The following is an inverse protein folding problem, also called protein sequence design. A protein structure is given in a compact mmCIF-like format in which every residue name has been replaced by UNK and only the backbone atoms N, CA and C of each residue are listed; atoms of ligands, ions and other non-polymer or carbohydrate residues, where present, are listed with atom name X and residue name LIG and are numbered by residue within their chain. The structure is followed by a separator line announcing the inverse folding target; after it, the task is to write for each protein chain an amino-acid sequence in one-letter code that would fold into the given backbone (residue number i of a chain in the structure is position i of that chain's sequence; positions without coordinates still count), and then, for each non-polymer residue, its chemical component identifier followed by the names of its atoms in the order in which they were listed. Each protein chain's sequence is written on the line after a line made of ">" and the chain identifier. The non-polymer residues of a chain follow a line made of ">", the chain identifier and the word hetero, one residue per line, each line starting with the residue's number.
data_IF_810527759719
#
_entry.id   IF_810527759719
#
_cell.length_a   1.000
_cell.length_b   1.000
_cell.length_c   1.000
_cell.angle_alpha   90.00
_cell.angle_beta   90.00
_cell.angle_gamma   90.00
#
_symmetry.space_group_name_H-M   'P 1'
#
loop_
_entity.id
_entity.type
_entity.pdbx_description
1 polymer ?
#
# COMPACT_ATOMS: atom_id res chain seq x y z
N UNK A 1 8.94 42.47 -12.21
CA UNK A 1 8.89 41.17 -11.97
C UNK A 1 8.38 40.38 -13.17
N UNK A 2 9.69 39.38 -13.40
CA UNK A 2 9.04 38.47 -14.39
C UNK A 2 8.25 37.65 -13.83
N UNK A 3 6.55 37.35 -14.38
CA UNK A 3 6.14 36.10 -13.38
C UNK A 3 6.40 35.06 -14.07
N UNK A 4 6.65 33.99 -13.26
CA UNK A 4 6.86 32.86 -12.63
C UNK A 4 6.24 31.53 -13.73
N UNK A 5 6.31 31.43 -14.51
CA UNK A 5 4.84 30.76 -15.38
C UNK A 5 5.17 29.56 -15.24
N UNK A 6 4.13 28.69 -14.63
CA UNK A 6 4.15 27.28 -13.61
C UNK A 6 3.92 26.93 -15.28
N UNK A 7 5.05 25.66 -15.72
CA UNK A 7 4.81 25.06 -17.07
C UNK A 7 3.65 24.03 -16.57
N UNK A 8 2.30 23.67 -16.96
CA UNK A 8 1.76 22.60 -16.40
C UNK A 8 2.52 21.25 -17.36
N UNK A 9 3.43 20.63 -16.61
CA UNK A 9 3.79 19.62 -16.61
C UNK A 9 2.92 18.33 -16.41
N UNK A 10 2.64 17.73 -17.76
CA UNK A 10 2.29 15.99 -17.36
C UNK A 10 2.38 15.79 -16.37
N UNK A 11 1.82 14.97 -15.26
CA UNK A 11 2.54 14.02 -14.37
C UNK A 11 3.00 12.94 -15.27
N UNK A 12 4.00 11.73 -14.83
CA UNK A 12 4.15 10.92 -15.12
C UNK A 12 3.04 9.62 -15.09
N UNK A 13 2.61 8.51 -15.45
CA UNK A 13 1.87 7.64 -15.37
C UNK A 13 3.05 6.69 -14.75
N UNK A 14 2.14 6.06 -13.44
CA UNK A 14 2.09 5.60 -12.46
C UNK A 14 2.55 4.11 -13.08
N UNK A 15 4.13 3.66 -12.72
CA UNK A 15 4.52 2.33 -13.12
C UNK A 15 4.31 1.28 -12.04
N UNK A 16 3.86 1.51 -10.69
CA UNK A 16 3.17 0.34 -9.65
C UNK A 16 2.89 1.26 -8.25
N UNK A 17 2.31 0.54 -8.04
CA UNK A 17 1.85 1.19 -6.58
C UNK A 17 2.10 0.23 -5.41
N UNK A 18 2.39 0.64 -4.60
CA UNK A 18 2.76 -0.24 -3.03
C UNK A 18 2.25 0.33 -1.55
N UNK A 19 0.93 -0.41 -1.60
CA UNK A 19 0.31 -0.30 -0.37
C UNK A 19 0.60 -1.05 1.06
N UNK A 20 0.50 -0.31 2.10
CA UNK A 20 0.38 -0.89 3.15
C UNK A 20 -0.85 -1.66 3.38
N UNK A 21 -0.71 -2.94 4.16
CA UNK A 21 -1.93 -3.95 4.62
C UNK A 21 -2.71 -3.56 5.10
N UNK A 22 -1.92 -3.51 6.83
CA UNK A 22 -2.95 -2.80 8.34
C UNK A 22 -3.57 -1.91 8.05
N UNK A 23 -4.41 -1.36 8.49
CA UNK A 23 -4.83 0.03 9.04
C UNK A 23 -4.96 1.33 7.29
N UNK A 24 -5.24 0.10 6.14
CA UNK A 24 -4.72 0.77 4.70
C UNK A 24 -5.47 0.14 3.49
N UNK A 25 -5.31 -1.13 3.35
CA UNK A 25 -6.11 -2.06 2.40
C UNK A 25 -7.55 -2.52 2.84
N UNK A 26 -6.62 -3.13 4.56
CA UNK A 26 -7.73 -4.11 5.31
C UNK A 26 -7.55 -3.77 6.54
N UNK A 27 -8.25 -4.13 7.80
CA UNK A 27 -7.95 -3.69 9.11
C UNK A 27 -8.24 -2.03 9.24
N UNK A 28 -9.52 -1.78 9.43
CA UNK A 28 -9.52 -0.45 9.75
C UNK A 28 -9.01 0.06 11.05
N UNK A 29 -7.91 1.25 11.32
CA UNK A 29 -8.00 1.20 12.24
C UNK A 29 -6.80 0.78 12.98
N UNK A 30 -5.90 -0.20 12.26
CA UNK A 30 -4.95 -0.83 12.85
C UNK A 30 -5.46 -1.79 13.64
N UNK A 31 -5.95 -2.46 14.23
CA UNK A 31 -6.36 -3.35 15.35
C UNK A 31 -5.95 -4.67 15.48
N UNK A 32 -5.53 -4.97 14.36
CA UNK A 32 -5.21 -6.20 14.11
C UNK A 32 -3.71 -6.37 14.61
N UNK A 33 -3.50 -7.95 15.61
CA UNK A 33 -2.36 -7.87 17.03
C UNK A 33 -2.13 -9.65 16.50
N UNK A 34 -0.82 -9.92 16.93
CA UNK A 34 -0.94 -11.33 17.42
C UNK A 34 -1.16 -12.56 18.23
N UNK A 35 -1.73 -11.40 19.54
CA UNK A 35 -2.79 -11.57 20.03
C UNK A 35 -4.24 -12.36 19.50
N UNK A 36 -4.77 -11.24 18.77
CA UNK A 36 -6.31 -11.42 18.54
C UNK A 36 -6.51 -12.63 17.54
N UNK A 37 -7.86 -13.07 17.76
CA UNK A 37 -8.27 -14.29 17.49
C UNK A 37 -9.33 -13.90 16.26
N UNK A 38 -9.38 -12.92 15.61
CA UNK A 38 -9.98 -12.67 14.28
C UNK A 38 -9.46 -11.03 13.88
N UNK A 39 -8.36 -11.53 13.11
CA UNK A 39 -7.89 -9.57 12.51
C UNK A 39 -9.16 -9.49 11.34
N UNK A 40 -9.69 -8.43 11.81
CA UNK A 40 -10.79 -7.39 10.70
C UNK A 40 -9.98 -7.97 9.55
N UNK A 41 -10.05 -8.93 8.38
CA UNK A 41 -9.89 -9.10 7.09
C UNK A 41 -10.41 -8.20 6.01
N UNK A 42 -11.96 -7.41 6.34
CA UNK A 42 -12.50 -6.55 5.85
C UNK A 42 -11.84 -5.94 5.30
N UNK A 43 -11.91 -5.56 3.35
CA UNK A 43 -11.07 -4.40 3.23
C UNK A 43 -11.82 -3.31 3.88
N UNK A 44 -11.04 -1.97 3.90
CA UNK A 44 -11.31 -0.86 4.06
C UNK A 44 -11.96 0.04 2.67
N UNK A 45 -13.05 0.90 3.38
CA UNK A 45 -13.80 1.57 2.14
C UNK A 45 -13.32 2.18 1.17
N UNK A 46 -13.74 1.50 0.10
CA UNK A 46 -12.89 2.14 -1.34
C UNK A 46 -11.65 1.32 -2.10
N UNK A 47 -11.28 0.62 -1.15
CA UNK A 47 -9.87 -0.25 -1.33
C UNK A 47 -9.99 -1.02 -2.38
N UNK A 48 -10.91 -1.88 -2.59
CA UNK A 48 -11.45 -2.53 -3.36
C UNK A 48 -11.76 -2.02 -4.98
N UNK A 49 -12.43 -0.58 -4.99
CA UNK A 49 -12.54 0.12 -6.28
C UNK A 49 -11.40 0.97 -6.42
N UNK A 50 -10.06 1.10 -5.44
CA UNK A 50 -9.29 1.57 -6.12
C UNK A 50 -8.14 0.56 -6.62
N UNK A 51 -8.31 -0.52 -6.50
CA UNK A 51 -7.54 -1.93 -7.14
C UNK A 51 -8.30 -2.10 -7.78
N UNK A 52 -9.25 -2.16 -8.17
CA UNK A 52 -9.39 -2.44 -9.93
C UNK A 52 -9.69 -1.38 -10.86
N UNK A 53 -9.52 -0.54 -10.21
CA UNK A 53 -9.20 0.60 -11.36
C UNK A 53 -7.87 0.67 -11.77
N UNK A 54 -6.55 0.09 -11.30
CA UNK A 54 -5.10 -0.09 -10.93
C UNK A 54 -5.33 -0.90 -12.31
N UNK A 55 -5.78 -2.36 -11.75
CA UNK A 55 -5.59 -3.18 -12.19
C UNK A 55 -6.29 -2.75 -13.95
N UNK A 56 -7.30 -2.40 -14.25
CA UNK A 56 -8.02 -1.71 -15.51
C UNK A 56 -6.51 -1.28 -15.71
N UNK A 57 -6.25 0.07 -15.27
CA UNK A 57 -4.95 0.78 -15.93
C UNK A 57 -3.59 -0.59 -16.22
N UNK A 58 -3.26 -1.45 -15.91
CA UNK A 58 -2.30 -2.64 -15.85
C UNK A 58 -1.24 -1.73 -14.94
N UNK A 59 -1.72 -0.67 -13.81
CA UNK A 59 -0.80 -1.00 -13.06
C UNK A 59 -0.12 -1.94 -11.43
N UNK A 60 1.05 -2.77 -11.89
CA UNK A 60 1.23 -3.33 -10.81
C UNK A 60 1.32 -3.24 -9.57
N UNK A 61 0.45 -3.83 -8.55
CA UNK A 61 0.35 -3.37 -7.32
C UNK A 61 0.67 -4.49 -6.31
N UNK A 62 1.16 -4.06 -5.08
CA UNK A 62 1.50 -5.25 -4.39
C UNK A 62 1.02 -4.55 -2.76
N UNK A 63 1.68 -5.24 -1.77
CA UNK A 63 1.18 -4.62 -0.32
C UNK A 63 2.40 -5.46 0.62
N UNK A 64 2.72 -4.10 1.33
CA UNK A 64 3.85 -4.94 2.60
C UNK A 64 3.03 -4.42 4.24
N UNK A 65 3.63 -5.41 5.10
CA UNK A 65 3.60 -4.45 6.51
C UNK A 65 4.44 -5.55 7.45
N UNK A 66 4.48 -4.43 8.28
CA UNK A 66 5.59 -5.52 9.18
C UNK A 66 4.88 -6.37 10.28
N UNK A 67 3.76 -6.63 10.70
CA UNK A 67 3.22 -8.08 11.50
C UNK A 67 3.86 -8.89 10.65
N UNK A 68 3.87 -10.06 11.93
CA UNK A 68 3.95 -11.47 11.31
C UNK A 68 2.85 -12.13 10.46
N UNK A 69 3.55 -13.23 9.86
CA UNK A 69 3.02 -13.63 8.63
C UNK A 69 1.78 -14.46 8.83
N UNK A 70 1.72 -14.91 10.13
CA UNK A 70 0.68 -15.37 10.60
C UNK A 70 -0.30 -14.63 11.02
N UNK A 71 -0.41 -13.04 10.82
CA UNK A 71 -1.23 -12.07 11.36
C UNK A 71 -1.58 -11.47 9.86
N UNK A 72 -0.77 -11.50 8.75
CA UNK A 72 -0.95 -11.03 7.53
C UNK A 72 -1.56 -11.77 6.70
N UNK A 73 -1.31 -13.02 6.55
CA UNK A 73 -1.89 -13.98 5.41
C UNK A 73 -3.39 -14.54 5.75
N UNK A 74 -4.01 -13.74 6.68
CA UNK A 74 -5.65 -13.60 6.91
C UNK A 74 -5.85 -12.24 6.79
N UNK A 75 -5.28 -11.27 7.08
CA UNK A 75 -5.65 -10.15 6.50
C UNK A 75 -5.68 -10.00 5.29
N UNK A 76 -5.04 -10.20 4.42
CA UNK A 76 -4.49 -10.33 2.64
C UNK A 76 -5.79 -11.44 2.32
N UNK A 77 -6.64 -12.33 2.85
CA UNK A 77 -7.59 -12.91 2.53
C UNK A 77 -8.65 -12.43 1.97
N UNK A 78 -9.05 -11.22 2.06
CA UNK A 78 -9.81 -10.43 1.60
C UNK A 78 -9.53 -9.45 0.11
N UNK A 79 -8.59 -9.44 0.20
CA UNK A 79 -7.61 -8.90 -0.98
C UNK A 79 -7.57 -9.85 -2.66
N UNK A 80 -7.94 -9.45 -3.66
CA UNK A 80 -7.74 -10.12 -5.11
C UNK A 80 -6.89 -11.29 -4.98
N UNK A 81 -6.49 -12.01 -5.55
CA UNK A 81 -5.42 -13.02 -5.44
C UNK A 81 -3.93 -12.28 -6.24
N UNK A 82 -4.35 -11.18 -7.20
CA UNK A 82 -3.26 -10.94 -8.28
C UNK A 82 -2.70 -9.61 -7.57
N UNK A 83 -2.90 -9.20 -6.13
CA UNK A 83 -2.56 -8.59 -5.18
C UNK A 83 -1.37 -9.02 -4.53
N UNK A 84 0.00 -8.89 -4.42
CA UNK A 84 0.46 -10.07 -3.82
C UNK A 84 1.51 -8.94 -2.20
N UNK A 85 2.03 -9.79 -1.69
CA UNK A 85 2.58 -9.56 -1.03
C UNK A 85 4.23 -8.67 -1.57
N UNK A 86 4.93 -7.87 -1.17
CA UNK A 86 6.13 -7.27 -1.72
C UNK A 86 7.31 -8.20 -1.05
N UNK A 87 8.35 -8.18 -1.50
CA UNK A 87 9.39 -9.13 -0.84
C UNK A 87 10.08 -9.01 0.03
N UNK A 88 10.32 -9.16 1.33
CA UNK A 88 10.59 -8.68 2.64
C UNK A 88 12.15 -7.99 1.61
N UNK A 89 12.41 -6.78 1.90
CA UNK A 89 13.60 -6.14 1.72
C UNK A 89 14.93 -6.10 2.75
N UNK A 90 15.92 -6.80 2.63
CA UNK A 90 16.79 -6.92 3.12
C UNK A 90 17.38 -5.84 3.66
N UNK A 91 17.23 -5.08 2.78
CA UNK A 91 17.43 -3.07 2.94
C UNK A 91 16.33 -2.50 4.10
N UNK A 92 16.65 -1.93 5.08
CA UNK A 92 15.56 -1.42 5.98
C UNK A 92 15.68 0.04 5.25
N UNK A 93 14.32 0.56 4.57
CA UNK A 93 13.99 1.40 4.01
C UNK A 93 14.92 2.67 5.16
N UNK A 94 15.78 3.26 4.57
CA UNK A 94 15.81 4.49 5.49
C UNK A 94 15.03 5.39 5.63
N UNK A 95 14.76 5.63 6.56
CA UNK A 95 13.88 6.44 7.75
C UNK A 95 13.55 7.80 6.98
N UNK A 96 12.00 8.03 6.82
CA UNK A 96 11.68 9.14 5.64
C UNK A 96 12.41 10.70 6.14
N UNK A 97 12.96 10.60 7.31
CA UNK A 97 13.94 11.69 7.66
C UNK A 97 15.57 11.62 6.61
N UNK A 98 16.04 10.89 5.97
CA UNK A 98 17.18 10.64 5.45
C UNK A 98 16.80 10.93 3.98
N UNK A 99 15.38 10.49 3.57
CA UNK A 99 15.10 11.25 2.61
C UNK A 99 14.79 12.57 2.01
N UNK A 100 14.59 12.91 3.19
CA UNK A 100 14.53 14.55 2.67
C UNK A 100 15.49 15.68 3.16
N UNK A 101 16.71 14.50 3.79
CA UNK A 101 17.91 15.59 4.15
C UNK A 101 18.69 15.49 2.80
N UNK A 102 18.16 15.23 1.93
CA UNK A 102 19.31 14.22 0.34
C UNK A 102 19.16 15.65 -0.56
#
# INVERSE_FOLDING_TARGET
>A
MPHAEIAVATAPALTAVLFGLSGCLVDFGSQARTDSFSPHSEATPGALKILRSLKEQGVPCAWLDELPPSVTTPLAAALPDWVKAASPSSIRWPAPHACWQA
#
